data_IF_696128517280
#
_entry.id   IF_696128517280
#
_cell.length_a   1.000
_cell.length_b   1.000
_cell.length_c   1.000
_cell.angle_alpha   90.00
_cell.angle_beta   90.00
_cell.angle_gamma   90.00
#
_symmetry.space_group_name_H-M   'P 1'
#
loop_
_entity.id
_entity.type
_entity.pdbx_description
1 polymer ?
#
# COMPACT_ATOMS: atom_id res chain seq x y z
N UNK A 1 -20.12 2.42 19.97
CA UNK A 1 -18.94 2.61 18.99
C UNK A 1 -19.21 2.67 17.42
N UNK A 2 -18.75 3.73 16.68
CA UNK A 2 -18.76 4.02 15.11
C UNK A 2 -17.56 3.79 14.31
N UNK A 3 -17.63 2.97 13.86
CA UNK A 3 -16.18 2.69 13.28
C UNK A 3 -16.71 2.72 11.94
N UNK A 4 -15.66 3.44 10.90
CA UNK A 4 -15.62 3.24 9.58
C UNK A 4 -14.49 3.28 9.13
N UNK A 5 -14.01 2.63 7.49
CA UNK A 5 -12.88 2.20 6.95
C UNK A 5 -12.75 3.15 5.62
N UNK A 6 -11.64 4.13 5.67
CA UNK A 6 -11.49 4.83 4.57
C UNK A 6 -10.61 3.73 3.22
N UNK A 7 -10.96 3.22 2.37
CA UNK A 7 -10.23 2.46 0.99
C UNK A 7 -9.67 3.41 0.27
N UNK A 8 -8.68 2.85 -0.45
CA UNK A 8 -8.20 3.25 -1.81
C UNK A 8 -7.14 4.96 -1.56
N UNK A 9 -6.96 4.65 -0.43
CA UNK A 9 -5.60 5.80 -0.55
C UNK A 9 -4.44 5.81 -0.98
N UNK A 10 -3.87 6.46 -0.81
CA UNK A 10 -2.59 6.84 -1.41
C UNK A 10 -1.48 5.95 -0.53
N UNK A 11 -0.55 5.12 -0.97
CA UNK A 11 0.40 4.61 0.26
C UNK A 11 1.24 5.63 0.36
N UNK A 12 2.12 5.72 1.49
CA UNK A 12 2.98 6.48 2.06
C UNK A 12 3.04 7.98 1.82
N UNK A 13 1.52 8.33 2.29
CA UNK A 13 0.90 9.62 2.52
C UNK A 13 0.32 10.06 3.25
N UNK A 14 0.39 11.16 4.25
CA UNK A 14 -0.52 12.05 5.22
C UNK A 14 -1.77 12.57 4.79
N UNK A 15 -2.91 11.96 5.20
CA UNK A 15 -3.99 12.64 5.92
C UNK A 15 -4.61 12.90 6.78
N UNK A 16 -5.31 14.22 6.64
CA UNK A 16 -6.10 14.77 7.94
C UNK A 16 -6.94 14.17 7.90
N UNK A 17 -7.81 14.02 9.04
CA UNK A 17 -9.49 12.98 8.92
C UNK A 17 -9.94 13.94 9.70
N UNK A 18 -11.08 14.46 9.57
CA UNK A 18 -12.08 15.66 10.69
C UNK A 18 -13.11 14.63 10.79
N UNK A 19 -13.90 14.30 11.66
CA UNK A 19 -15.10 13.58 12.33
C UNK A 19 -16.15 14.68 13.39
N UNK A 20 -17.09 14.88 12.52
CA UNK A 20 -18.27 15.83 13.23
C UNK A 20 -19.29 14.82 13.54
N UNK A 21 -20.02 14.81 14.41
CA UNK A 21 -21.21 14.40 14.89
C UNK A 21 -22.48 15.52 14.05
N UNK A 22 -23.61 14.88 13.66
CA UNK A 22 -24.85 15.85 12.69
C UNK A 22 -26.10 15.19 13.73
N UNK A 23 -26.83 15.86 14.14
CA UNK A 23 -28.14 16.15 14.72
C UNK A 23 -29.40 16.81 14.64
N UNK A 24 -30.13 16.22 13.26
CA UNK A 24 -30.58 17.38 12.55
C UNK A 24 -29.90 18.45 11.79
N UNK A 25 -30.12 19.23 11.79
CA UNK A 25 -29.20 20.56 11.18
C UNK A 25 -28.33 20.88 12.31
N UNK A 26 -27.87 20.53 13.08
CA UNK A 26 -26.83 21.09 14.24
C UNK A 26 -25.63 20.31 13.51
N UNK A 27 -24.50 20.47 13.88
CA UNK A 27 -23.30 20.27 13.39
C UNK A 27 -22.24 20.39 14.88
N UNK A 28 -21.69 19.13 15.50
CA UNK A 28 -20.72 19.20 16.86
C UNK A 28 -19.59 20.39 16.18
N UNK A 29 -18.47 20.24 16.96
CA UNK A 29 -17.19 20.33 16.76
C UNK A 29 -16.57 19.79 16.01
N UNK A 30 -15.18 19.60 15.23
CA UNK A 30 -14.34 18.53 14.36
C UNK A 30 -13.57 18.31 15.59
N UNK A 31 -13.95 16.93 15.17
CA UNK A 31 -12.28 15.75 16.04
C UNK A 31 -11.43 15.80 14.66
N UNK A 32 -10.24 16.56 14.71
CA UNK A 32 -9.20 16.50 13.92
C UNK A 32 -8.08 15.36 14.77
N UNK A 33 -7.60 14.31 13.55
CA UNK A 33 -6.37 13.43 13.93
C UNK A 33 -6.09 13.42 12.33
N UNK A 34 -4.30 13.05 12.50
CA UNK A 34 -3.53 13.05 11.30
C UNK A 34 -2.83 11.18 11.38
N UNK A 35 -3.08 10.78 10.21
CA UNK A 35 -1.91 9.28 9.73
C UNK A 35 -1.72 9.66 8.66
N UNK A 36 -0.34 8.97 8.53
CA UNK A 36 0.41 8.34 7.41
C UNK A 36 -0.09 6.72 6.91
N UNK A 37 -0.33 6.89 6.00
CA UNK A 37 -0.59 5.28 4.99
C UNK A 37 0.81 4.41 4.78
N UNK A 38 0.63 3.04 5.46
CA UNK A 38 1.64 2.70 5.11
C UNK A 38 2.30 2.76 3.67
N UNK A 39 4.00 2.67 3.76
CA UNK A 39 4.12 2.07 2.39
C UNK A 39 3.84 1.07 1.68
N UNK A 40 4.04 1.00 0.22
CA UNK A 40 3.77 -0.47 -0.29
C UNK A 40 4.91 -1.49 -0.11
N UNK A 41 4.32 -2.57 0.28
CA UNK A 41 5.58 -3.56 1.01
C UNK A 41 6.11 -3.49 -0.76
N UNK A 42 7.38 -4.11 -0.44
CA UNK A 42 8.05 -4.37 -1.55
C UNK A 42 7.59 -5.82 -2.35
N UNK A 43 8.00 -5.54 -3.42
CA UNK A 43 7.18 -7.22 -4.24
C UNK A 43 8.01 -8.11 -3.22
N UNK A 44 7.41 -9.30 -3.03
CA UNK A 44 7.96 -10.43 -2.01
C UNK A 44 8.91 -11.13 -2.52
N UNK A 45 9.49 -12.10 -1.46
CA UNK A 45 11.06 -12.85 -1.95
C UNK A 45 10.77 -13.47 -2.72
N UNK A 46 12.17 -12.45 -3.67
CA UNK A 46 12.54 -13.30 -5.08
C UNK A 46 13.68 -14.49 -4.88
N UNK A 47 12.97 -15.67 -5.63
CA UNK A 47 13.75 -16.83 -5.66
C UNK A 47 14.07 -17.17 -7.29
N UNK A 48 15.19 -18.00 -7.59
CA UNK A 48 16.11 -18.19 -8.48
C UNK A 48 16.13 -19.35 -8.22
N UNK A 49 15.93 -20.07 -9.37
CA UNK A 49 15.27 -21.39 -10.10
C UNK A 49 16.63 -21.70 -11.05
N UNK A 50 16.28 -23.32 -11.65
CA UNK A 50 16.84 -23.63 -12.65
C UNK A 50 17.68 -23.13 -13.43
N UNK A 51 19.38 -22.28 -12.90
CA UNK A 51 20.15 -21.95 -12.83
C UNK A 51 21.21 -22.28 -14.16
N UNK A 52 21.59 -21.99 -15.05
CA UNK A 52 22.21 -22.68 -16.38
C UNK A 52 23.54 -21.32 -16.13
N UNK A 53 24.15 -21.49 -17.10
CA UNK A 53 25.27 -21.01 -17.57
C UNK A 53 24.89 -19.82 -18.45
N UNK A 54 23.48 -19.03 -19.03
CA UNK A 54 22.72 -18.89 -19.89
C UNK A 54 21.57 -17.66 -19.37
N UNK A 55 20.78 -18.60 -18.61
CA UNK A 55 19.35 -18.55 -17.82
C UNK A 55 19.27 -19.07 -16.83
N UNK A 56 18.55 -18.03 -16.18
CA UNK A 56 17.91 -18.43 -14.52
C UNK A 56 16.09 -18.50 -14.61
N UNK A 57 15.58 -18.97 -14.08
CA UNK A 57 14.41 -18.71 -13.40
C UNK A 57 13.83 -18.04 -12.34
N UNK A 58 13.26 -17.29 -12.44
CA UNK A 58 12.90 -15.88 -11.47
C UNK A 58 11.39 -15.83 -11.33
N UNK A 59 11.43 -16.14 -9.70
CA UNK A 59 9.73 -16.11 -8.95
C UNK A 59 9.77 -15.14 -7.94
N UNK A 60 9.05 -14.95 -7.67
CA UNK A 60 8.48 -13.51 -6.54
C UNK A 60 6.90 -13.66 -5.92
N UNK A 61 7.08 -13.81 -4.71
CA UNK A 61 5.29 -13.27 -4.37
C UNK A 61 4.94 -11.88 -4.90
N UNK A 62 3.66 -12.01 -5.11
CA UNK A 62 2.81 -10.92 -5.47
C UNK A 62 2.60 -9.68 -4.40
N UNK A 63 3.37 -8.64 -4.95
CA UNK A 63 3.04 -7.55 -4.26
C UNK A 63 1.41 -6.93 -3.43
N UNK A 64 0.83 -6.34 -2.16
CA UNK A 64 -0.19 -6.44 -1.78
C UNK A 64 -0.82 -5.13 -2.67
N UNK A 65 -1.68 -5.07 -3.22
CA UNK A 65 -3.11 -4.28 -3.77
C UNK A 65 -2.64 -4.71 -5.41
N UNK A 66 -3.58 -3.29 -6.14
CA UNK A 66 -3.40 -3.65 -7.58
C UNK A 66 -2.40 -3.17 -8.41
N UNK A 67 -1.25 -4.42 -9.05
CA UNK A 67 -0.10 -4.45 -9.64
C UNK A 67 -0.15 -4.28 -10.83
N UNK A 68 0.38 -3.06 -11.20
CA UNK A 68 -0.08 -2.67 -12.96
C UNK A 68 1.49 -3.15 -13.96
N UNK A 69 2.23 -3.39 -13.05
CA UNK A 69 3.67 -3.88 -13.82
C UNK A 69 4.56 -4.17 -12.54
N UNK A 70 5.33 -4.99 -13.20
CA UNK A 70 7.15 -5.17 -12.51
C UNK A 70 8.12 -4.81 -12.93
N UNK A 71 9.12 -4.47 -12.48
CA UNK A 71 10.43 -3.83 -13.32
C UNK A 71 11.48 -4.99 -12.93
N UNK A 72 12.22 -6.06 -13.77
CA UNK A 72 13.06 -6.68 -13.09
C UNK A 72 14.30 -6.14 -13.74
N UNK A 73 15.59 -5.39 -12.94
CA UNK A 73 16.90 -5.51 -13.25
C UNK A 73 17.67 -6.41 -12.80
N UNK A 74 18.75 -6.89 -14.14
CA UNK A 74 19.70 -8.21 -13.52
C UNK A 74 21.20 -7.13 -14.09
N UNK A 75 22.34 -7.38 -13.06
CA UNK A 75 23.79 -7.03 -13.53
C UNK A 75 24.46 -7.91 -13.50
N UNK A 76 25.11 -8.68 -14.57
CA UNK A 76 26.43 -9.56 -14.52
C UNK A 76 27.35 -8.46 -13.96
N UNK A 77 28.36 -9.33 -13.08
CA UNK A 77 29.61 -8.67 -11.90
C UNK A 77 30.35 -7.75 -13.36
#
# INVERSE_FOLDING_TARGET
VTNTQLLQLIPNTEYSISVLARHGEMTSDALEDRGVTLPVPPAGALRISDVTHSSMKVNWDAAPGAVRQYIITYKPE
#
